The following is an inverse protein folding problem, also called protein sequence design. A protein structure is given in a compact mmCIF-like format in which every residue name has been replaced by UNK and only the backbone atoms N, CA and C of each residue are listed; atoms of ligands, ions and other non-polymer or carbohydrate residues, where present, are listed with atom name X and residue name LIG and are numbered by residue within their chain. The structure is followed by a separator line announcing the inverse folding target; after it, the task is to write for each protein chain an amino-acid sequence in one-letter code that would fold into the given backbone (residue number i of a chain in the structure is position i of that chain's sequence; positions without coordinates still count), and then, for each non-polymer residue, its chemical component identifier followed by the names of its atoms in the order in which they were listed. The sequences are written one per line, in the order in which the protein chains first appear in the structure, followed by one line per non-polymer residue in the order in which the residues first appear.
data_IF_198022609754
#
_entry.id   IF_198022609754
#
_cell.length_a   1.000
_cell.length_b   1.000
_cell.length_c   1.000
_cell.angle_alpha   90.00
_cell.angle_beta   90.00
_cell.angle_gamma   90.00
#
_symmetry.space_group_name_H-M   'P 1'
#
loop_
_entity.id
_entity.type
_entity.pdbx_description
1 polymer ?
#
# COMPACT_ATOMS: atom_id res chain seq x y z
N UNK A 1 45.61 -16.33 29.27
CA UNK A 1 44.46 -16.48 29.72
C UNK A 1 44.08 -15.16 29.05
N UNK A 2 43.53 -15.24 27.65
CA UNK A 2 43.13 -13.37 27.52
C UNK A 2 41.74 -14.04 26.98
N UNK A 3 40.98 -13.42 28.28
CA UNK A 3 39.40 -13.29 28.30
C UNK A 3 38.94 -12.21 26.87
N UNK A 4 38.39 -12.95 25.93
CA UNK A 4 38.12 -11.46 25.45
C UNK A 4 36.75 -10.90 25.81
N UNK A 5 36.64 -9.88 26.75
CA UNK A 5 35.57 -9.16 26.61
C UNK A 5 34.80 -9.05 25.74
N UNK A 6 33.84 -9.66 24.94
CA UNK A 6 32.69 -9.22 23.95
C UNK A 6 31.73 -8.44 24.74
N UNK A 7 31.90 -7.03 24.16
CA UNK A 7 31.15 -6.07 24.69
C UNK A 7 29.64 -6.24 24.05
N UNK A 8 28.77 -6.02 24.89
CA UNK A 8 27.37 -6.05 23.96
C UNK A 8 26.84 -5.19 22.54
N UNK A 9 26.53 -5.65 21.86
CA UNK A 9 26.20 -4.78 20.89
C UNK A 9 25.13 -3.53 21.20
N UNK A 10 25.43 -2.58 20.91
CA UNK A 10 24.09 -1.52 21.41
C UNK A 10 22.96 -2.04 20.63
N UNK A 11 21.96 -2.20 21.20
CA UNK A 11 20.32 -2.53 21.41
C UNK A 11 20.23 -2.26 19.50
N UNK A 12 20.57 -1.15 19.24
CA UNK A 12 20.22 -0.36 17.96
C UNK A 12 20.26 -1.36 16.67
N UNK A 13 22.13 -2.48 16.78
CA UNK A 13 22.57 -3.04 15.68
C UNK A 13 22.20 -4.26 15.97
N UNK A 14 21.67 -4.78 17.24
CA UNK A 14 20.75 -6.21 16.94
C UNK A 14 19.32 -5.95 16.32
N UNK A 15 18.93 -4.61 17.06
CA UNK A 15 17.50 -4.21 16.33
C UNK A 15 17.49 -4.53 14.71
N UNK A 16 18.86 -3.98 14.32
CA UNK A 16 18.85 -3.87 12.04
C UNK A 16 19.23 -5.34 12.09
N UNK A 17 20.09 -6.25 12.86
CA UNK A 17 20.53 -7.00 12.15
C UNK A 17 19.26 -8.38 12.27
N UNK A 18 18.13 -8.09 13.42
CA UNK A 18 16.92 -9.34 13.42
C UNK A 18 16.13 -8.71 12.46
N UNK A 19 15.59 -7.25 12.13
CA UNK A 19 15.05 -6.43 10.65
C UNK A 19 15.79 -7.34 9.49
N UNK A 20 16.81 -6.85 9.26
CA UNK A 20 17.29 -7.58 8.27
C UNK A 20 17.13 -8.97 7.83
N UNK A 21 17.15 -9.90 9.02
CA UNK A 21 17.08 -11.62 8.68
C UNK A 21 15.75 -11.64 8.51
N UNK A 22 14.36 -11.25 9.00
CA UNK A 22 13.24 -10.85 8.87
C UNK A 22 12.50 -10.64 7.50
N UNK A 23 13.20 -9.57 6.86
CA UNK A 23 12.71 -9.34 5.75
C UNK A 23 13.47 -10.67 4.76
N UNK A 24 14.92 -10.63 4.70
CA UNK A 24 15.72 -11.91 4.14
C UNK A 24 14.44 -12.62 4.05
N UNK A 25 13.93 -13.18 5.38
CA UNK A 25 12.99 -14.80 5.23
C UNK A 25 11.11 -14.39 4.29
N UNK A 26 10.79 -13.45 4.71
CA UNK A 26 10.15 -12.52 4.24
C UNK A 26 9.88 -12.98 2.89
N UNK A 27 11.29 -12.18 2.07
CA UNK A 27 11.19 -11.86 0.60
C UNK A 27 11.30 -13.66 0.03
N UNK A 28 12.13 -14.56 0.66
CA UNK A 28 12.20 -15.83 0.98
C UNK A 28 10.55 -16.59 0.38
N UNK A 29 10.44 -16.00 1.45
CA UNK A 29 8.50 -16.72 1.17
C UNK A 29 7.72 -16.18 -0.20
N UNK A 30 8.09 -14.37 -0.67
CA UNK A 30 7.53 -13.93 -1.11
C UNK A 30 7.85 -14.56 -3.03
N UNK A 31 8.93 -15.01 -2.84
CA UNK A 31 10.00 -15.30 -4.17
C UNK A 31 9.13 -16.26 -4.71
N UNK A 32 8.02 -17.14 -4.86
CA UNK A 32 6.86 -17.86 -5.53
C UNK A 32 6.33 -17.01 -6.10
N UNK A 33 5.88 -15.84 -5.17
CA UNK A 33 4.49 -15.03 -5.77
C UNK A 33 5.54 -13.67 -6.68
N UNK A 34 6.82 -13.42 -6.34
CA UNK A 34 7.78 -12.51 -6.69
C UNK A 34 8.69 -12.55 -7.53
N UNK A 35 9.08 -13.81 -8.52
CA UNK A 35 9.82 -14.60 -9.40
C UNK A 35 10.55 -13.09 -10.46
N UNK A 36 10.34 -11.80 -9.68
CA UNK A 36 10.51 -10.94 -10.82
C UNK A 36 12.06 -10.19 -11.11
N UNK A 37 12.42 -9.79 -11.80
CA UNK A 37 13.31 -8.79 -11.52
C UNK A 37 13.58 -7.86 -10.73
N UNK A 38 14.51 -7.81 -10.33
CA UNK A 38 14.41 -6.45 -9.50
C UNK A 38 15.15 -5.13 -10.46
N UNK A 39 15.22 -4.07 -9.67
CA UNK A 39 15.09 -2.53 -10.53
C UNK A 39 16.89 -2.71 -11.04
N UNK A 40 17.14 -2.09 -11.66
CA UNK A 40 17.87 -0.93 -11.85
C UNK A 40 18.51 0.07 -10.68
N UNK A 41 19.43 0.78 -10.97
CA UNK A 41 19.69 1.36 -10.04
C UNK A 41 19.11 2.55 -9.78
N UNK A 42 18.50 2.97 -11.25
CA UNK A 42 17.85 4.07 -10.92
C UNK A 42 16.06 3.77 -10.55
N UNK A 43 15.64 2.55 -10.32
CA UNK A 43 14.82 2.03 -10.05
C UNK A 43 13.71 2.20 -10.77
N UNK A 44 13.84 2.16 -11.90
CA UNK A 44 12.72 2.74 -13.06
C UNK A 44 12.73 2.01 -14.02
N UNK A 45 13.72 0.60 -14.00
CA UNK A 45 13.66 -0.03 -15.04
C UNK A 45 14.11 -1.81 -14.34
N UNK A 46 14.28 -3.18 -15.14
CA UNK A 46 14.36 -3.88 -15.03
C UNK A 46 15.85 -4.00 -15.11
N UNK A 47 16.73 -4.42 -13.69
CA UNK A 47 17.72 -4.59 -13.76
C UNK A 47 18.38 -5.78 -15.18
N UNK A 48 18.09 -6.23 -15.48
CA UNK A 48 18.18 -7.58 -16.63
C UNK A 48 17.40 -7.16 -17.98
N UNK A 49 16.85 -5.56 -18.29
CA UNK A 49 16.25 -5.12 -19.48
C UNK A 49 15.77 -5.79 -19.85
N UNK A 50 15.08 -6.51 -19.12
CA UNK A 50 13.79 -7.69 -19.77
C UNK A 50 12.15 -6.83 -19.92
N UNK A 51 11.40 -7.02 -21.07
CA UNK A 51 10.39 -6.81 -21.45
C UNK A 51 9.31 -7.74 -20.94
N UNK A 52 9.32 -8.92 -20.41
CA UNK A 52 8.97 -9.90 -20.61
C UNK A 52 8.62 -9.60 -19.14
N UNK A 53 9.11 -9.84 -17.99
CA UNK A 53 8.05 -9.92 -16.85
C UNK A 53 6.98 -8.90 -16.67
N UNK A 54 6.04 -8.94 -16.13
CA UNK A 54 4.61 -7.36 -16.36
C UNK A 54 4.94 -6.66 -15.07
N UNK A 55 6.14 -7.47 -14.00
CA UNK A 55 6.19 -6.82 -12.62
C UNK A 55 7.83 -6.92 -12.55
N UNK A 56 8.39 -5.98 -11.85
CA UNK A 56 9.41 -5.55 -11.36
C UNK A 56 9.72 -5.29 -9.54
N UNK A 57 10.70 -5.80 -8.81
CA UNK A 57 10.99 -5.37 -7.06
C UNK A 57 11.66 -4.24 -7.30
N UNK A 58 11.62 -3.64 -6.21
CA UNK A 58 12.74 -2.68 -6.09
C UNK A 58 13.81 -3.14 -4.55
N UNK A 59 15.01 -3.08 -5.70
CA UNK A 59 16.33 -3.50 -4.32
C UNK A 59 16.06 -2.71 -3.21
N UNK A 60 15.89 -3.69 -2.26
CA UNK A 60 15.88 -3.51 -0.75
C UNK A 60 16.94 -2.46 -0.62
N UNK A 61 17.17 -1.11 0.35
CA UNK A 61 18.25 -0.90 1.07
C UNK A 61 17.92 -1.55 2.25
N UNK A 62 19.33 -1.75 3.08
CA UNK A 62 19.47 -2.37 4.47
C UNK A 62 18.70 -1.43 5.55
N UNK A 63 17.94 -1.93 6.55
CA UNK A 63 17.27 -1.62 7.35
C UNK A 63 15.61 -1.14 7.00
N UNK A 64 15.44 -1.14 5.62
CA UNK A 64 14.00 -1.38 5.09
C UNK A 64 13.12 -2.13 5.38
N UNK A 65 11.93 -1.76 5.62
CA UNK A 65 10.92 -3.21 6.15
C UNK A 65 9.57 -2.83 5.38
N UNK A 66 10.21 -2.52 3.99
CA UNK A 66 9.13 -2.64 2.97
C UNK A 66 9.69 -3.05 1.58
N UNK A 67 8.73 -3.63 0.85
CA UNK A 67 9.01 -4.55 -0.48
C UNK A 67 8.14 -3.56 -1.97
N UNK A 68 8.77 -2.90 -2.23
CA UNK A 68 8.21 -2.06 -3.71
C UNK A 68 7.87 -2.87 -4.69
N UNK A 69 6.62 -3.32 -4.97
CA UNK A 69 6.66 -3.96 -6.47
C UNK A 69 5.60 -3.25 -7.47
N UNK A 70 6.82 -3.06 -8.74
CA UNK A 70 6.17 -2.00 -9.82
C UNK A 70 6.03 -2.43 -11.14
N UNK A 71 5.29 -2.04 -11.99
CA UNK A 71 4.83 -2.44 -13.22
C UNK A 71 6.24 -2.24 -13.81
N UNK A 72 6.14 -3.06 -14.87
CA UNK A 72 7.42 -3.39 -15.80
C UNK A 72 7.32 -2.34 -16.86
N UNK A 73 7.94 -0.69 -16.72
CA UNK A 73 7.37 -0.10 -17.83
C UNK A 73 8.05 -0.52 -19.38
N UNK A 74 9.06 -1.29 -19.74
CA UNK A 74 9.23 -2.33 -20.99
C UNK A 74 8.35 -3.15 -21.65
N UNK A 75 7.46 -3.78 -20.54
CA UNK A 75 6.35 -4.35 -21.24
C UNK A 75 5.28 -3.60 -21.49
N UNK A 76 4.74 -4.14 -22.99
CA UNK A 76 4.16 -3.83 -24.17
C UNK A 76 2.47 -4.35 -23.58
N UNK A 77 1.87 -4.75 -22.40
CA UNK A 77 0.93 -5.01 -21.45
C UNK A 77 0.93 -3.46 -21.00
N UNK A 78 2.07 -3.45 -19.79
CA UNK A 78 1.98 -2.19 -19.10
C UNK A 78 2.01 -0.99 -19.97
N UNK A 79 2.69 -0.27 -20.88
CA UNK A 79 3.20 0.55 -21.83
C UNK A 79 1.62 0.80 -22.42
N UNK A 80 0.54 -0.51 -22.98
CA UNK A 80 -0.83 -0.21 -23.53
C UNK A 80 -1.70 0.32 -22.56
N UNK A 81 -1.40 -0.28 -21.21
CA UNK A 81 -1.80 -0.19 -20.04
C UNK A 81 -1.77 1.82 -20.01
N UNK A 82 -0.26 2.06 -19.84
CA UNK A 82 -0.23 3.30 -19.34
C UNK A 82 -0.48 4.33 -20.36
N UNK A 83 -0.24 3.95 -21.98
CA UNK A 83 -1.34 4.93 -22.81
C UNK A 83 -2.79 4.96 -22.62
N UNK A 84 -3.39 3.93 -22.42
CA UNK A 84 -5.11 4.02 -22.17
C UNK A 84 -5.57 5.05 -21.13
N UNK A 85 -4.16 4.48 -19.92
CA UNK A 85 -4.57 5.60 -18.67
C UNK A 85 -4.02 6.81 -18.26
N UNK A 86 -3.20 7.30 -19.73
CA UNK A 86 -2.96 8.95 -20.06
C UNK A 86 -4.24 9.47 -20.85
N UNK A 87 -4.57 8.46 -22.06
CA UNK A 87 -5.40 9.41 -22.98
C UNK A 87 -6.85 9.38 -22.29
N UNK A 88 -6.97 8.47 -20.95
CA UNK A 88 -8.32 9.02 -20.03
C UNK A 88 -7.66 10.11 -19.15
N UNK A 89 -6.64 9.86 -18.17
CA UNK A 89 -6.09 11.71 -17.90
C UNK A 89 -6.41 12.79 -18.60
N UNK A 90 -5.96 12.70 -19.81
CA UNK A 90 -6.35 13.84 -20.68
C UNK A 90 -8.01 14.09 -20.89
N UNK A 91 -8.56 12.94 -21.10
CA UNK A 91 -10.08 13.06 -21.44
C UNK A 91 -10.60 14.14 -19.98
N UNK A 92 -10.39 13.49 -18.71
CA UNK A 92 -10.49 14.47 -17.57
C UNK A 92 -10.43 16.08 -17.44
N UNK A 93 -8.79 15.99 -17.15
CA UNK A 93 -8.15 17.26 -17.89
C UNK A 93 -9.01 18.47 -18.93
N UNK A 94 -9.34 17.79 -19.86
CA UNK A 94 -9.80 18.63 -20.89
C UNK A 94 -11.22 19.03 -20.41
N UNK A 95 -11.98 17.56 -19.95
CA UNK A 95 -13.58 17.98 -19.45
C UNK A 95 -13.44 18.75 -18.13
N UNK A 96 -12.54 19.11 -17.42
CA UNK A 96 -12.21 20.07 -16.27
C UNK A 96 -11.76 21.11 -16.88
N UNK A 97 -11.26 21.81 -17.45
CA UNK A 97 -10.63 22.85 -18.33
C UNK A 97 -11.95 23.63 -19.10
N UNK A 98 -12.67 22.52 -19.93
CA UNK A 98 -13.62 23.44 -20.43
C UNK A 98 -14.65 23.79 -19.16
N UNK A 99 -15.28 23.01 -18.06
CA UNK A 99 -15.86 23.16 -16.59
C UNK A 99 -15.13 24.39 -16.10
N UNK A 100 -14.30 24.86 -16.10
CA UNK A 100 -13.60 25.97 -15.18
C UNK A 100 -13.50 27.48 -16.75
N UNK A 101 -13.60 27.09 -18.02
CA UNK A 101 -13.89 28.14 -18.56
C UNK A 101 -15.04 28.85 -18.98
N UNK A 102 -16.65 27.48 -19.06
CA UNK A 102 -17.31 27.37 -18.75
C UNK A 102 -18.06 28.53 -17.44
N UNK A 103 -17.55 27.89 -16.11
CA UNK A 103 -17.60 28.50 -15.02
C UNK A 103 -17.12 30.21 -14.92
N UNK A 104 -15.77 30.59 -15.51
CA UNK A 104 -15.19 31.58 -15.73
C UNK A 104 -15.77 32.49 -16.40
N UNK A 105 -16.90 32.47 -18.15
CA UNK A 105 -17.45 33.21 -18.47
C UNK A 105 -18.90 33.54 -18.35
N UNK A 106 -19.50 32.44 -17.70
CA UNK A 106 -20.78 32.80 -16.48
C UNK A 106 -20.39 33.68 -15.24
N UNK A 107 -19.30 33.78 -14.67
CA UNK A 107 -18.90 35.12 -13.79
C UNK A 107 -18.78 35.97 -14.32
N UNK A 108 -18.30 36.34 -15.17
CA UNK A 108 -17.85 37.20 -15.68
C UNK A 108 -18.59 37.88 -15.96
N UNK A 109 -19.79 36.74 -17.22
CA UNK A 109 -21.52 37.31 -17.50
C UNK A 109 -22.31 37.99 -16.10
N UNK A 110 -21.94 37.52 -15.76
CA UNK A 110 -23.21 37.68 -13.74
C UNK A 110 -22.34 38.93 -13.69
N UNK A 111 -20.73 39.26 -13.48
CA UNK A 111 -19.86 40.44 -12.82
C UNK A 111 -20.29 41.77 -13.65
N UNK A 112 -21.08 41.71 -15.21
CA UNK A 112 -20.63 42.45 -16.36
C UNK A 112 -22.25 42.92 -16.21
N UNK A 113 -23.58 41.94 -15.26
CA UNK A 113 -24.10 42.30 -14.99
C UNK A 113 -24.97 42.95 -13.65
N UNK A 114 -24.33 42.74 -12.90
CA UNK A 114 -24.60 42.95 -11.46
C UNK A 114 -23.20 43.84 -10.98
N UNK A 115 -22.43 44.18 -11.72
CA UNK A 115 -21.15 45.15 -10.98
C UNK A 115 -20.49 44.28 -9.75
N UNK A 116 -20.80 43.51 -9.54
CA UNK A 116 -20.16 42.66 -8.60
C UNK A 116 -19.24 41.42 -9.00
N UNK A 117 -17.92 41.21 -7.99
CA UNK A 117 -17.26 40.20 -8.34
C UNK A 117 -17.90 38.92 -8.16
N UNK A 118 -18.28 37.84 -8.71
CA UNK A 118 -17.94 36.41 -8.07
C UNK A 118 -16.59 36.11 -7.84
N UNK A 119 -16.38 35.26 -6.48
CA UNK A 119 -15.11 34.30 -6.59
C UNK A 119 -14.98 33.30 -7.64
N UNK A 120 -14.59 33.28 -8.69
CA UNK A 120 -14.34 32.17 -9.81
C UNK A 120 -13.48 30.79 -8.75
N UNK A 121 -14.33 29.94 -8.30
CA UNK A 121 -13.48 28.87 -8.04
C UNK A 121 -12.18 28.48 -8.61
N UNK A 122 -11.17 28.68 -8.26
CA UNK A 122 -10.18 28.01 -9.13
C UNK A 122 -9.74 26.44 -9.48
N UNK A 123 -9.51 26.35 -10.80
CA UNK A 123 -9.05 24.89 -11.19
C UNK A 123 -8.13 23.95 -9.99
N UNK A 124 -8.81 23.24 -9.22
CA UNK A 124 -7.94 22.23 -7.85
C UNK A 124 -7.38 21.33 -9.12
N UNK A 125 -5.59 21.05 -8.45
CA UNK A 125 -5.19 19.50 -9.08
C UNK A 125 -5.74 18.28 -8.58
N UNK A 126 -6.90 18.61 -7.92
CA UNK A 126 -8.35 17.22 -7.90
C UNK A 126 -8.74 16.79 -9.06
N UNK A 127 -8.58 17.10 -10.06
CA UNK A 127 -8.97 16.96 -11.31
C UNK A 127 -8.23 15.93 -11.98
N UNK A 128 -7.71 15.54 -11.87
CA UNK A 128 -6.91 14.30 -12.40
C UNK A 128 -6.94 12.95 -11.37
N UNK A 129 -7.62 13.44 -9.97
CA UNK A 129 -7.72 12.86 -8.75
C UNK A 129 -8.35 11.13 -8.90
N UNK A 130 -9.12 11.00 -9.21
CA UNK A 130 -9.41 9.58 -9.01
C UNK A 130 -9.05 8.47 -10.21
N UNK A 131 -8.47 9.04 -11.53
CA UNK A 131 -8.19 8.48 -12.03
C UNK A 131 -6.65 8.14 -12.68
N UNK A 132 -5.94 9.34 -11.83
CA UNK A 132 -4.43 8.95 -11.87
C UNK A 132 -4.34 8.71 -9.88
N UNK A 133 -5.12 8.26 -9.34
CA UNK A 133 -4.92 7.92 -8.31
C UNK A 133 -5.40 6.14 -8.39
N UNK A 134 -6.24 6.02 -9.41
CA UNK A 134 -6.57 4.74 -9.30
C UNK A 134 -5.28 3.97 -10.36
N UNK A 135 -5.04 4.65 -11.31
CA UNK A 135 -3.66 4.30 -12.11
C UNK A 135 -2.24 3.78 -11.24
N UNK A 136 -2.10 4.95 -10.37
CA UNK A 136 -1.14 4.36 -9.98
C UNK A 136 -0.87 3.11 -8.81
N UNK A 137 -2.26 3.38 -7.93
CA UNK A 137 -2.78 2.14 -7.36
C UNK A 137 -2.59 0.65 -7.97
N UNK A 138 -3.07 0.97 -9.50
CA UNK A 138 -3.10 -0.06 -10.34
C UNK A 138 -1.41 -0.71 -10.64
N UNK A 139 -0.80 -0.28 -10.62
CA UNK A 139 0.67 0.43 -11.23
C UNK A 139 1.39 -0.78 -10.02
N UNK A 140 1.29 -0.35 -8.99
CA UNK A 140 2.18 -0.69 -7.85
C UNK A 140 1.55 -1.52 -6.77
N UNK A 141 2.35 -2.40 -6.07
CA UNK A 141 2.07 -3.01 -4.65
C UNK A 141 3.20 -2.29 -3.74
N UNK A 142 2.89 -1.66 -2.41
CA UNK A 142 3.84 -1.91 -1.40
C UNK A 142 3.26 -3.21 -0.70
N UNK A 143 4.80 -3.68 -0.19
CA UNK A 143 4.71 -5.03 1.29
C UNK A 143 5.62 -4.33 2.53
N UNK A 144 4.91 -4.31 3.37
CA UNK A 144 4.88 -3.45 4.80
C UNK A 144 5.32 -4.26 5.87
N UNK A 145 5.81 -4.53 6.41
CA UNK A 145 6.52 -5.53 8.09
C UNK A 145 6.98 -5.37 8.47
N UNK A 146 5.83 -5.22 9.71
CA UNK A 146 6.02 -5.07 11.15
C UNK A 146 6.55 -6.05 11.90
N UNK A 147 7.00 -5.92 12.40
CA UNK A 147 7.07 -7.12 13.76
C UNK A 147 7.30 -6.80 15.56
N UNK A 148 6.99 -7.25 16.25
CA UNK A 148 7.23 -7.10 17.92
C UNK A 148 6.79 -5.87 18.26
N UNK A 149 6.17 -5.10 17.68
CA UNK A 149 4.96 -4.11 17.99
C UNK A 149 4.11 -4.40 19.02
N UNK A 150 4.17 -3.57 20.38
CA UNK A 150 2.60 -3.84 21.54
C UNK A 150 1.98 -3.47 20.85
N UNK A 151 1.62 -2.91 19.46
CA UNK A 151 0.17 -3.41 19.41
C UNK A 151 0.51 -2.77 17.96
N UNK A 152 -0.27 -3.33 17.06
CA UNK A 152 -0.47 -3.26 15.25
C UNK A 152 -1.72 -2.17 15.08
N UNK A 153 -1.63 -0.79 14.89
CA UNK A 153 -2.66 -0.03 14.26
C UNK A 153 -2.26 0.20 12.90
N UNK A 154 -3.76 0.50 12.18
CA UNK A 154 -3.72 0.37 10.36
C UNK A 154 -4.38 1.73 10.21
N UNK A 155 -5.18 2.55 9.74
CA UNK A 155 -5.72 3.58 9.41
C UNK A 155 -6.10 3.06 7.94
N UNK A 156 -7.47 3.04 7.53
CA UNK A 156 -8.01 2.16 5.91
C UNK A 156 -9.07 3.53 5.89
N UNK A 157 -8.87 3.92 4.47
CA UNK A 157 -10.08 4.58 4.27
C UNK A 157 -10.51 3.79 3.58
N UNK A 158 -11.93 3.54 3.36
CA UNK A 158 -12.59 2.91 2.11
C UNK A 158 -14.50 3.19 2.56
N UNK A 159 -15.08 2.96 1.51
CA UNK A 159 -16.71 2.61 1.56
C UNK A 159 -16.89 1.09 2.27
N UNK A 160 -16.02 0.57 2.49
CA UNK A 160 -16.51 -1.08 2.83
C UNK A 160 -15.40 -1.10 4.26
N UNK A 161 -16.65 -1.68 5.29
CA UNK A 161 -15.77 -2.02 6.40
C UNK A 161 -15.15 -2.77 6.67
N UNK A 162 -13.27 -3.04 7.05
CA UNK A 162 -13.12 -3.80 7.20
C UNK A 162 -13.31 -5.05 7.70
N UNK A 163 -13.07 -5.84 7.48
CA UNK A 163 -13.48 -7.33 7.98
C UNK A 163 -12.32 -7.98 8.52
N UNK A 164 -12.23 -8.31 10.09
CA UNK A 164 -11.13 -9.32 10.12
C UNK A 164 -11.53 -10.60 9.96
N UNK A 165 -10.73 -11.75 9.48
CA UNK A 165 -11.22 -13.18 9.10
C UNK A 165 -10.39 -14.15 9.69
N UNK A 166 -10.69 -14.78 10.00
CA UNK A 166 -9.52 -16.28 10.41
C UNK A 166 -9.77 -17.16 9.63
N UNK A 167 -8.97 -16.82 8.26
CA UNK A 167 -9.22 -17.35 6.84
C UNK A 167 -8.42 -18.93 7.18
N UNK A 168 -8.61 -20.32 6.78
CA UNK A 168 -8.24 -20.96 6.59
C UNK A 168 -7.31 -21.03 5.87
N UNK A 169 -7.49 -20.44 4.86
CA UNK A 169 -6.10 -20.12 3.49
C UNK A 169 -4.90 -19.76 3.61
N UNK A 170 -4.70 -18.81 4.96
CA UNK A 170 -3.63 -18.65 5.42
C UNK A 170 -2.98 -19.33 6.88
N UNK A 171 -2.52 -20.73 6.31
CA UNK A 171 -1.89 -21.40 8.01
C UNK A 171 -1.45 -20.34 9.06
N UNK A 172 -1.32 -20.62 10.03
CA UNK A 172 -1.11 -20.19 11.30
C UNK A 172 -1.61 -18.19 11.13
N UNK A 173 -2.38 -17.84 10.83
CA UNK A 173 -2.37 -16.24 10.85
C UNK A 173 -3.49 -16.39 11.54
N UNK A 174 -3.31 -15.07 12.91
CA UNK A 174 -4.29 -14.86 13.65
C UNK A 174 -5.75 -14.14 13.15
N UNK A 175 -5.37 -13.36 12.08
CA UNK A 175 -6.72 -12.64 11.57
C UNK A 175 -6.01 -12.35 9.93
N UNK A 176 -6.77 -12.04 8.96
CA UNK A 176 -6.78 -11.77 7.80
C UNK A 176 -7.40 -10.51 7.68
N UNK A 177 -7.35 -9.06 7.33
CA UNK A 177 -7.94 -8.02 6.98
C UNK A 177 -7.85 -8.19 5.40
N UNK A 178 -9.15 -8.10 4.52
CA UNK A 178 -9.16 -7.07 3.26
C UNK A 178 -10.01 -6.32 3.31
N UNK A 179 -9.73 -5.10 2.05
CA UNK A 179 -10.13 -3.78 1.57
C UNK A 179 -10.54 -4.19 0.45
N UNK A 180 -11.13 -4.42 -0.88
CA UNK A 180 -11.29 -3.91 -1.65
C UNK A 180 -10.33 -2.90 -2.44
N UNK A 181 -10.29 -2.67 -3.43
CA UNK A 181 -9.89 -1.05 -4.17
C UNK A 181 -12.00 -0.60 -4.37
N UNK A 182 -11.63 0.72 -4.50
CA UNK A 182 -13.25 1.44 -3.93
C UNK A 182 -12.68 2.93 -4.62
N UNK A 183 -13.86 3.66 -5.26
CA UNK A 183 -14.29 4.77 -5.47
C UNK A 183 -15.28 5.04 -4.32
N UNK A 184 -14.98 6.01 -3.20
CA UNK A 184 -15.62 6.89 -2.37
C UNK A 184 -15.99 8.08 -2.40
N UNK A 185 -16.75 8.60 -2.10
CA UNK A 185 -17.86 9.90 -1.90
C UNK A 185 -17.38 10.63 -0.62
N UNK A 186 -16.12 11.51 -0.23
CA UNK A 186 -16.14 12.38 0.76
C UNK A 186 -16.52 13.55 1.01
N UNK A 187 -17.39 14.07 2.14
CA UNK A 187 -18.17 15.13 2.53
C UNK A 187 -17.06 16.40 2.76
N UNK A 188 -16.43 17.19 1.86
CA UNK A 188 -15.63 18.15 2.26
C UNK A 188 -16.39 19.86 2.28
N UNK A 189 -16.31 20.61 3.48
CA UNK A 189 -17.50 21.47 3.42
C UNK A 189 -19.17 21.18 2.50
N UNK A 190 -18.59 22.20 1.61
CA UNK A 190 -20.46 22.21 1.06
C UNK A 190 -19.97 21.48 -0.34
N UNK A 191 -18.80 20.51 -0.42
CA UNK A 191 -18.94 19.72 -1.44
C UNK A 191 -18.79 18.35 -1.55
N UNK A 192 -19.18 17.41 -2.57
CA UNK A 192 -18.47 16.15 -2.30
C UNK A 192 -16.99 16.22 -3.45
N UNK A 193 -16.66 15.47 -2.69
CA UNK A 193 -15.81 14.81 -3.82
C UNK A 193 -15.17 13.23 -4.01
N UNK A 194 -14.98 12.83 -5.00
CA UNK A 194 -14.60 11.03 -5.04
C UNK A 194 -13.47 11.07 -4.78
N UNK A 195 -12.90 10.15 -4.32
CA UNK A 195 -11.67 9.55 -3.79
C UNK A 195 -11.54 8.05 -3.86
N UNK A 196 -10.24 7.36 -5.06
CA UNK A 196 -9.92 6.13 -5.11
C UNK A 196 -9.26 5.76 -3.51
N UNK A 197 -9.67 4.56 -3.20
CA UNK A 197 -8.67 4.05 -2.21
C UNK A 197 -8.31 2.50 -2.82
N UNK A 198 -6.82 2.32 -2.93
CA UNK A 198 -6.50 0.96 -3.19
C UNK A 198 -6.56 -0.07 -2.63
N UNK A 199 -7.02 -1.43 -3.19
CA UNK A 199 -6.87 -2.70 -2.12
C UNK A 199 -5.62 -2.61 -1.14
N UNK A 200 -5.85 -3.10 -0.03
CA UNK A 200 -5.19 -3.26 1.16
C UNK A 200 -5.52 -4.85 1.47
N UNK A 201 -4.39 -5.15 2.21
CA UNK A 201 -4.59 -6.09 2.91
C UNK A 201 -3.53 -6.61 4.37
N UNK A 202 -4.25 -6.67 5.56
CA UNK A 202 -2.78 -7.10 6.65
C UNK A 202 -3.01 -8.52 7.13
N UNK A 203 -2.11 -9.15 7.05
CA UNK A 203 -2.04 -10.70 7.42
C UNK A 203 -1.26 -10.60 9.19
N UNK A 204 -1.62 -10.95 9.88
CA UNK A 204 -1.41 -10.94 11.08
C UNK A 204 -0.88 -12.21 11.74
N UNK A 205 0.07 -12.11 12.84
CA UNK A 205 0.42 -13.49 12.80
C UNK A 205 1.31 -13.50 14.52
N UNK A 206 1.23 -14.46 14.95
CA UNK A 206 1.72 -15.14 16.04
C UNK A 206 0.82 -14.95 17.64
N UNK A 207 1.82 -14.17 18.80
CA UNK A 207 0.74 -14.01 19.94
C UNK A 207 0.27 -13.11 19.94
N UNK A 208 -0.81 -12.48 19.00
CA UNK A 208 -2.15 -11.39 18.47
C UNK A 208 -3.49 -11.82 19.34
N UNK A 209 -4.16 -10.61 20.36
CA UNK A 209 -5.11 -10.68 20.42
C UNK A 209 -6.46 -10.46 19.05
N UNK A 210 -7.67 -11.24 18.97
CA UNK A 210 -8.13 -10.70 17.84
C UNK A 210 -8.14 -9.05 17.70
N UNK A 211 -8.06 -8.62 16.22
CA UNK A 211 -8.18 -7.09 16.14
C UNK A 211 -9.46 -6.93 15.95
N UNK A 212 -9.59 -5.24 16.53
CA UNK A 212 -10.54 -4.55 16.76
C UNK A 212 -10.90 -3.63 15.44
N UNK A 213 -12.13 -3.62 15.09
CA UNK A 213 -12.21 -2.47 13.68
C UNK A 213 -13.06 -1.32 14.80
N UNK A 214 -12.53 0.03 14.20
CA UNK A 214 -13.24 0.96 14.97
C UNK A 214 -13.43 2.21 13.65
N UNK A 215 -14.51 2.16 13.63
CA UNK A 215 -15.26 3.54 12.31
C UNK A 215 -14.61 5.02 13.23
N UNK A 216 -13.68 5.53 12.23
CA UNK A 216 -12.99 6.86 12.58
C UNK A 216 -14.19 8.35 12.19
N UNK A 217 -14.77 7.57 10.64
CA UNK A 217 -15.82 8.12 9.65
C UNK A 217 -16.39 7.63 9.01
N UNK A 218 -17.31 7.96 8.21
CA UNK A 218 -17.93 7.32 7.20
C UNK A 218 -17.32 6.13 6.14
N UNK A 219 -16.29 7.08 6.01
CA UNK A 219 -15.03 6.30 4.93
C UNK A 219 -13.87 5.70 5.61
N UNK A 220 -13.83 6.09 7.35
CA UNK A 220 -12.63 6.21 7.56
C UNK A 220 -12.28 5.13 8.68
N UNK A 221 -11.53 3.88 8.79
CA UNK A 221 -11.27 2.67 9.76
C UNK A 221 -10.17 2.78 10.44
N UNK A 222 -9.97 2.43 11.61
CA UNK A 222 -8.81 1.89 12.61
C UNK A 222 -8.70 0.60 12.27
N UNK A 223 -8.15 -0.16 12.76
CA UNK A 223 -8.07 -1.54 13.25
C UNK A 223 -6.74 -1.47 14.15
N UNK A 224 -7.01 -2.16 15.32
CA UNK A 224 -6.49 -2.63 16.16
C UNK A 224 -5.86 -3.61 16.49
N UNK A 225 -4.99 -4.43 16.24
CA UNK A 225 -4.62 -6.04 17.00
C UNK A 225 -3.07 -5.94 18.12
N UNK A 226 -3.41 -5.70 19.13
CA UNK A 226 -2.89 -5.88 20.71
C UNK A 226 -2.42 -7.16 20.15
N UNK A 227 -0.93 -6.77 21.08
CA UNK A 227 0.27 -7.61 21.36
C UNK A 227 -0.05 -8.33 22.81
N UNK A 228 -0.59 -9.95 22.72
CA UNK A 228 -0.44 -10.30 24.09
C UNK A 228 0.64 -10.56 24.66
N UNK A 229 1.23 -11.24 25.87
CA UNK A 229 2.08 -11.39 26.35
C UNK A 229 3.04 -12.44 26.13
N UNK A 230 4.09 -12.87 25.54
CA UNK A 230 4.77 -13.92 25.23
C UNK A 230 5.50 -14.68 26.13
N UNK A 231 5.04 -15.82 26.65
CA UNK A 231 5.80 -16.39 27.38
C UNK A 231 7.09 -17.08 27.15
N UNK A 232 7.18 -17.13 25.55
CA UNK A 232 8.49 -17.81 25.09
C UNK A 232 9.38 -16.93 24.47
N UNK A 233 10.69 -16.81 24.86
CA UNK A 233 11.97 -15.39 23.97
C UNK A 233 12.56 -16.30 22.71
N UNK A 234 11.15 -16.41 21.86
CA UNK A 234 11.45 -16.31 20.45
C UNK A 234 11.64 -14.77 19.91
N UNK A 235 12.51 -14.53 18.97
CA UNK A 235 13.45 -12.70 18.40
C UNK A 235 12.13 -12.68 17.66
N UNK A 236 11.42 -13.28 17.41
CA UNK A 236 10.05 -12.67 16.60
C UNK A 236 8.37 -13.01 17.10
N UNK A 237 8.01 -12.46 17.72
CA UNK A 237 6.51 -12.74 18.51
C UNK A 237 5.35 -12.07 18.11
N UNK A 238 5.31 -11.88 17.50
CA UNK A 238 4.49 -10.84 16.86
C UNK A 238 4.77 -10.18 15.25
N UNK A 239 3.67 -10.22 14.27
CA UNK A 239 4.55 -9.70 13.03
C UNK A 239 2.77 -9.41 11.97
N UNK A 240 3.02 -7.77 11.45
CA UNK A 240 2.29 -8.12 10.34
C UNK A 240 2.47 -7.80 9.09
N UNK A 241 2.19 -8.61 8.06
CA UNK A 241 2.47 -8.44 6.62
C UNK A 241 1.10 -7.22 6.07
N UNK A 242 1.44 -6.04 5.51
CA UNK A 242 0.54 -5.02 5.73
C UNK A 242 0.54 -4.96 3.88
N UNK A 243 -0.05 -5.42 2.64
CA UNK A 243 -0.21 -4.91 0.79
C UNK A 243 -1.01 -4.01 0.60
N UNK A 244 -0.80 -3.10 0.37
CA UNK A 244 -1.35 -1.97 -0.65
C UNK A 244 -1.00 -1.46 -2.34
N UNK A 245 -2.20 -1.34 -2.79
CA UNK A 245 -2.04 -1.41 -4.50
C UNK A 245 -2.99 -1.72 -5.44
N UNK A 246 -2.47 -2.87 -6.22
CA UNK A 246 -3.19 -3.51 -6.78
C UNK A 246 -3.55 -4.77 -6.80
N UNK A 247 -5.16 -5.21 -6.69
CA UNK A 247 -5.94 -6.12 -6.07
C UNK A 247 -5.56 -7.44 -6.10
N UNK A 248 -5.60 -7.51 -7.80
CA UNK A 248 -5.26 -8.85 -8.52
C UNK A 248 -4.12 -9.09 -8.13
N UNK A 249 -2.98 -8.29 -7.88
CA UNK A 249 -1.71 -8.73 -7.72
C UNK A 249 -1.17 -9.25 -6.19
N UNK A 250 -2.02 -8.19 -5.41
CA UNK A 250 -2.57 -8.89 -3.91
C UNK A 250 -3.20 -9.69 -3.89
N UNK A 251 -3.85 -10.48 -4.56
CA UNK A 251 -4.42 -12.17 -4.55
C UNK A 251 -3.65 -12.79 -4.72
N UNK A 252 -3.08 -12.88 -6.01
CA UNK A 252 -1.75 -13.27 -5.69
C UNK A 252 -0.84 -13.64 -5.06
N UNK A 253 -0.29 -12.68 -4.51
CA UNK A 253 0.94 -13.06 -3.40
C UNK A 253 0.12 -13.51 -1.97
N UNK A 254 -1.03 -13.36 -1.76
CA UNK A 254 -1.65 -13.64 -0.53
C UNK A 254 -1.79 -15.50 -1.57
N UNK A 255 -2.10 -15.83 -2.43
CA UNK A 255 -2.26 -17.22 -2.83
C UNK A 255 -1.09 -17.86 -2.98
N UNK A 256 -0.05 -17.38 -3.70
CA UNK A 256 1.38 -17.97 -4.09
C UNK A 256 2.40 -18.47 -2.69
N UNK A 257 2.25 -16.95 -1.78
CA UNK A 257 3.31 -16.92 -0.85
C UNK A 257 3.23 -18.26 -0.34
N UNK A 258 4.48 -18.67 -0.08
CA UNK A 258 5.30 -19.40 1.27
C UNK A 258 4.73 -19.29 3.15
N UNK A 259 3.63 -18.89 3.23
CA UNK A 259 3.42 -18.60 4.72
C UNK A 259 4.00 -19.63 5.57
N UNK A 260 3.89 -21.23 5.45
CA UNK A 260 5.04 -21.37 6.59
C UNK A 260 6.43 -21.37 6.68
N UNK A 261 6.90 -20.81 5.81
CA UNK A 261 8.26 -20.10 5.85
C UNK A 261 8.42 -18.88 6.82
N UNK A 262 7.35 -17.90 6.70
CA UNK A 262 7.20 -16.76 6.98
C UNK A 262 6.92 -17.52 9.10
N UNK A 263 5.71 -18.82 9.03
CA UNK A 263 5.78 -19.29 10.50
C UNK A 263 6.88 -19.74 10.64
N UNK A 264 7.83 -20.18 10.54
CA UNK A 264 9.07 -20.44 10.78
C UNK A 264 9.82 -19.46 11.82
N UNK A 265 9.71 -18.08 11.28
CA UNK A 265 10.41 -16.95 12.09
C UNK A 265 9.66 -17.08 13.20
N UNK A 266 8.51 -17.57 14.26
CA UNK A 266 7.51 -17.15 15.60
C UNK A 266 7.61 -18.45 16.26
N UNK A 267 8.85 -19.39 15.43
CA UNK A 267 8.94 -20.39 16.75
C UNK A 267 10.06 -19.97 17.15
#
# INVERSE_FOLDING_TARGET
MSAVCAWPAPAGAQAMADGDRVMTAVRAALAPALPFPDTDDSGTVPANGSPVPAWMVRPRQPGERSIEVMANPLNEINQARAMRAMAQIGVAIDAAQRRAELQYERAVAEAKRTGRSQDVDGVGLSDEGVAGARIDAEAHVTIDVDFNQPSYTFGMESSVAPAPSRSVAIAGAVAIIMVPSNVFRVKVAERSEEKFSPAEAVVLFGTLGMPEVRERSENAYEVVAPAAAAEHPSPVRTMAIRLRGNEVLIADILRKTDWPQVLELLK
#
